data_IF_392381447862
#
_entry.id   IF_392381447862
#
_cell.length_a   1.000
_cell.length_b   1.000
_cell.length_c   1.000
_cell.angle_alpha   90.00
_cell.angle_beta   90.00
_cell.angle_gamma   90.00
#
_symmetry.space_group_name_H-M   'P 1'
#
loop_
_entity.id
_entity.type
_entity.pdbx_description
1 polymer ?
#
# COMPACT_ATOMS: atom_id res chain seq x y z
N UNK A 1 -19.95 -1.37 -6.98
CA UNK A 1 -19.09 -2.27 -6.57
C UNK A 1 -17.69 -1.64 -6.29
N UNK A 2 -17.11 -1.89 -4.84
CA UNK A 2 -15.88 -0.95 -4.61
C UNK A 2 -14.83 -1.88 -4.00
N UNK A 3 -13.30 -1.76 -4.66
CA UNK A 3 -12.75 -2.72 -4.14
C UNK A 3 -11.41 -1.58 -3.80
N UNK A 4 -10.67 -1.81 -2.40
CA UNK A 4 -10.20 -1.19 -1.65
C UNK A 4 -8.65 -1.83 -2.35
N UNK A 5 -7.35 -0.73 -2.17
CA UNK A 5 -6.70 -1.67 -1.80
C UNK A 5 -4.91 -0.89 -1.55
N UNK A 6 -4.86 -1.56 -0.84
CA UNK A 6 -3.56 -1.28 -0.02
C UNK A 6 -2.18 -0.92 -1.12
N UNK A 7 -1.79 0.21 -0.86
CA UNK A 7 -0.48 0.65 -1.50
C UNK A 7 0.11 1.19 -0.33
N UNK A 8 2.02 0.54 -0.23
CA UNK A 8 2.83 0.53 0.59
C UNK A 8 4.26 0.60 -0.13
N UNK A 9 4.25 1.03 -1.40
CA UNK A 9 5.18 1.37 -2.27
C UNK A 9 5.65 0.43 -2.74
N UNK A 10 5.84 -1.15 -2.03
CA UNK A 10 6.40 -1.73 -3.01
C UNK A 10 6.12 -2.37 -3.86
N UNK A 11 6.68 -3.16 -4.68
CA UNK A 11 6.86 -3.65 -6.20
C UNK A 11 5.75 -4.19 -5.76
N UNK A 12 5.24 -5.30 -4.90
CA UNK A 12 3.91 -6.25 -4.84
C UNK A 12 2.41 -5.61 -4.27
N UNK A 13 2.68 -3.98 -4.03
CA UNK A 13 1.32 -3.70 -3.83
C UNK A 13 0.99 -2.97 -5.24
N UNK A 14 1.98 -2.51 -5.94
CA UNK A 14 1.33 -2.39 -7.58
C UNK A 14 1.09 -3.31 -8.34
N UNK A 15 1.53 -4.55 -7.95
CA UNK A 15 1.28 -5.61 -8.52
C UNK A 15 -0.44 -6.40 -8.30
N UNK A 16 -0.39 -5.92 -7.10
CA UNK A 16 -2.08 -5.72 -6.20
C UNK A 16 -2.74 -4.95 -7.12
N UNK A 17 -2.32 -3.68 -7.28
CA UNK A 17 -3.18 -2.75 -7.97
C UNK A 17 -3.67 -3.04 -9.34
N UNK A 18 -2.76 -3.60 -10.29
CA UNK A 18 -2.91 -4.24 -11.53
C UNK A 18 -4.29 -5.25 -12.21
N UNK A 19 -3.64 -5.90 -10.73
CA UNK A 19 -5.16 -6.74 -11.09
C UNK A 19 -6.58 -6.20 -10.63
N UNK A 20 -6.09 -5.62 -9.52
CA UNK A 20 -7.66 -4.23 -9.17
C UNK A 20 -8.03 -4.06 -10.54
N UNK A 21 -7.16 -3.19 -11.01
CA UNK A 21 -7.94 -2.26 -12.33
C UNK A 21 -8.13 -3.75 -13.76
N UNK A 22 -7.85 -4.34 -13.71
CA UNK A 22 -8.56 -5.73 -14.33
C UNK A 22 -9.72 -6.15 -14.18
N UNK A 23 -9.90 -6.23 -12.55
CA UNK A 23 -11.45 -6.66 -12.14
C UNK A 23 -12.08 -5.18 -12.32
N UNK A 24 -11.90 -4.28 -11.76
CA UNK A 24 -12.72 -2.82 -11.76
C UNK A 24 -13.25 -2.67 -13.22
N UNK A 25 -12.74 -2.90 -14.24
CA UNK A 25 -12.75 -3.04 -15.71
C UNK A 25 -14.25 -3.83 -15.95
N UNK A 26 -13.92 -5.09 -15.86
CA UNK A 26 -14.65 -5.97 -16.11
C UNK A 26 -16.13 -6.08 -15.01
N UNK A 27 -16.01 -5.45 -13.95
CA UNK A 27 -17.05 -5.20 -13.13
C UNK A 27 -17.85 -3.99 -12.74
N UNK A 28 -17.33 -3.25 -13.55
CA UNK A 28 -17.67 -1.95 -13.47
C UNK A 28 -17.32 -1.12 -12.50
N UNK A 29 -16.31 -1.62 -11.54
CA UNK A 29 -16.51 -1.12 -10.24
C UNK A 29 -15.48 0.24 -9.83
N UNK A 30 -15.40 0.83 -8.56
CA UNK A 30 -14.22 1.99 -8.51
C UNK A 30 -13.23 1.09 -7.67
N UNK A 31 -12.52 1.91 -7.47
CA UNK A 31 -11.16 1.52 -7.00
C UNK A 31 -10.92 2.44 -6.06
N UNK A 32 -10.20 2.43 -4.53
CA UNK A 32 -10.03 3.14 -3.65
C UNK A 32 -8.76 2.54 -3.55
N UNK A 33 -7.54 3.66 -3.95
CA UNK A 33 -6.15 3.50 -3.26
C UNK A 33 -6.01 3.76 -1.80
N UNK A 34 -5.21 3.07 -0.96
CA UNK A 34 -4.57 3.81 0.30
C UNK A 34 -3.91 3.23 0.68
N UNK A 35 -2.49 4.52 0.73
CA UNK A 35 -1.28 4.47 1.53
C UNK A 35 -1.23 4.73 3.07
N UNK A 36 -0.83 4.20 3.75
CA UNK A 36 -0.60 4.44 5.60
C UNK A 36 0.95 5.05 5.95
N UNK A 37 1.16 5.85 5.90
CA UNK A 37 2.00 6.69 6.71
C UNK A 37 2.06 6.47 8.08
N UNK A 38 3.30 5.23 8.53
CA UNK A 38 3.86 5.00 9.84
C UNK A 38 3.53 6.31 10.76
N UNK A 39 3.09 6.44 12.03
CA UNK A 39 3.18 7.55 12.81
C UNK A 39 3.82 6.72 14.08
N UNK A 40 5.13 7.53 14.30
CA UNK A 40 6.25 6.83 15.50
C UNK A 40 5.91 7.59 16.81
N UNK A 41 5.69 6.81 17.37
CA UNK A 41 5.73 8.20 18.98
C UNK A 41 7.18 8.33 19.73
N UNK A 42 8.43 7.54 19.24
CA UNK A 42 9.99 7.50 19.38
C UNK A 42 10.49 7.43 18.04
N UNK A 43 11.50 8.35 18.45
CA UNK A 43 12.73 8.50 17.11
C UNK A 43 13.48 6.97 16.90
N UNK A 44 13.40 5.88 18.21
CA UNK A 44 13.53 4.79 17.82
C UNK A 44 13.28 3.92 17.36
N UNK A 45 11.56 4.13 17.52
CA UNK A 45 10.78 3.34 16.55
C UNK A 45 10.80 3.68 14.90
N UNK A 46 10.57 4.45 14.65
CA UNK A 46 11.46 5.05 13.78
C UNK A 46 12.27 4.63 12.67
N UNK A 47 13.59 4.28 13.29
CA UNK A 47 15.00 4.06 13.81
C UNK A 47 14.59 2.63 13.52
N UNK A 48 14.00 1.70 14.13
CA UNK A 48 13.49 0.33 14.05
C UNK A 48 12.92 0.10 12.56
N UNK A 49 11.79 1.01 12.33
CA UNK A 49 11.28 0.51 11.00
C UNK A 49 12.57 0.68 9.38
N UNK A 50 13.09 1.56 9.60
CA UNK A 50 13.63 2.12 8.83
C UNK A 50 14.90 0.55 8.59
N UNK A 51 15.37 0.39 8.86
CA UNK A 51 15.94 -1.20 9.33
C UNK A 51 15.33 -2.12 8.93
N UNK A 52 14.26 -2.55 9.64
CA UNK A 52 13.53 -3.50 9.44
C UNK A 52 13.03 -3.56 7.52
N UNK A 53 13.30 -2.08 6.87
CA UNK A 53 12.56 -2.12 5.80
C UNK A 53 14.11 -1.65 4.86
N UNK A 54 15.30 -1.91 5.35
CA UNK A 54 16.65 -1.83 4.65
C UNK A 54 16.81 -0.22 3.93
N UNK A 55 16.09 0.99 5.06
CA UNK A 55 16.18 1.91 4.21
C UNK A 55 17.04 3.04 5.18
N UNK A 56 18.25 2.34 6.43
CA UNK A 56 18.70 3.11 7.27
C UNK A 56 20.43 2.89 7.26
#
# INVERSE_FOLDING_TARGET
KKILVPLDGSRNSFRGLDKAISFARALHATITGVFVLPIYHTALDAERWLAHKGLA
#
